data_IF_118265116537
#
_entry.id   IF_118265116537
#
_cell.length_a   1.000
_cell.length_b   1.000
_cell.length_c   1.000
_cell.angle_alpha   90.00
_cell.angle_beta   90.00
_cell.angle_gamma   90.00
#
_symmetry.space_group_name_H-M   'P 1'
#
loop_
_entity.id
_entity.type
_entity.pdbx_description
1 polymer ?
#
# COMPACT_ATOMS: atom_id res chain seq x y z
N UNK A 1 26.22 -1.56 17.42
CA UNK A 1 25.50 -1.65 16.22
C UNK A 1 24.46 -1.15 16.69
N UNK A 2 24.04 0.14 15.85
CA UNK A 2 22.44 0.36 15.77
C UNK A 2 21.21 -0.50 15.24
N UNK A 3 20.54 -0.98 15.19
CA UNK A 3 19.93 -1.64 15.18
C UNK A 3 18.49 -0.32 14.60
N UNK A 4 18.17 -0.98 12.78
CA UNK A 4 17.64 -0.67 11.97
C UNK A 4 15.95 -0.66 12.79
N UNK A 5 15.63 0.02 13.38
CA UNK A 5 13.88 -0.40 13.84
C UNK A 5 13.46 0.00 12.32
N UNK A 6 12.58 -0.79 11.85
CA UNK A 6 11.14 -0.59 10.39
C UNK A 6 10.56 0.82 10.75
N UNK A 7 10.49 1.72 10.09
CA UNK A 7 9.45 2.77 10.11
C UNK A 7 8.35 2.59 9.36
N UNK A 8 7.14 2.05 9.38
CA UNK A 8 6.20 2.07 8.53
C UNK A 8 4.85 3.08 8.74
N UNK A 9 5.25 4.21 8.20
CA UNK A 9 4.04 4.79 7.85
C UNK A 9 2.98 4.65 6.73
N UNK A 10 1.79 4.31 7.46
CA UNK A 10 0.40 3.73 6.81
C UNK A 10 -0.60 4.95 7.11
N UNK A 11 -0.76 5.04 5.58
CA UNK A 11 -1.74 5.86 5.09
C UNK A 11 -3.04 5.49 4.63
N UNK A 12 -3.87 5.65 5.41
CA UNK A 12 -5.41 5.15 4.93
C UNK A 12 -6.31 6.51 4.61
N UNK A 13 -6.52 6.82 3.09
CA UNK A 13 -7.10 7.60 2.90
C UNK A 13 -8.52 7.05 1.75
N UNK A 14 -9.72 7.25 1.95
CA UNK A 14 -10.51 7.22 0.59
C UNK A 14 -10.00 8.57 -0.24
N UNK A 15 -9.57 8.44 -1.69
CA UNK A 15 -9.01 8.80 -2.20
C UNK A 15 -9.23 10.34 -2.35
N UNK A 16 -8.18 11.08 -2.22
CA UNK A 16 -8.28 12.81 -2.42
C UNK A 16 -7.21 13.24 -1.67
N UNK A 17 -5.73 12.80 -2.59
CA UNK A 17 -4.47 13.78 -1.84
C UNK A 17 -4.53 14.98 -2.67
N UNK A 18 -4.57 16.19 -2.62
CA UNK A 18 -3.61 17.18 -3.09
C UNK A 18 -2.45 17.75 -1.91
N UNK A 19 -1.41 17.86 -2.26
CA UNK A 19 -0.22 18.16 -2.07
C UNK A 19 1.10 17.89 -2.66
N UNK A 20 1.57 19.12 -3.31
CA UNK A 20 2.90 18.27 -4.20
C UNK A 20 4.24 18.67 -3.38
N UNK A 21 4.80 17.48 -3.15
CA UNK A 21 6.16 17.14 -2.22
C UNK A 21 6.93 18.08 -2.82
N UNK A 22 7.05 19.24 -1.98
CA UNK A 22 7.93 19.38 -2.29
C UNK A 22 9.86 19.08 -1.89
N UNK A 23 10.45 17.81 -2.59
CA UNK A 23 11.47 17.68 -2.27
C UNK A 23 12.03 16.76 -3.52
N UNK A 24 13.13 17.63 -3.86
CA UNK A 24 14.07 17.46 -4.95
C UNK A 24 14.99 16.55 -5.34
N UNK A 25 13.89 15.74 -6.16
CA UNK A 25 14.82 15.05 -6.89
C UNK A 25 13.84 15.32 -8.56
N UNK A 26 14.23 16.26 -9.45
CA UNK A 26 13.94 16.79 -10.34
C UNK A 26 13.93 15.13 -11.40
N UNK A 27 12.74 14.86 -12.04
CA UNK A 27 12.44 13.79 -12.93
C UNK A 27 13.36 14.04 -14.02
N UNK A 28 13.43 13.40 -14.92
CA UNK A 28 14.10 13.95 -16.39
C UNK A 28 13.07 14.39 -17.40
N UNK A 29 13.90 15.88 -17.76
CA UNK A 29 13.06 16.92 -17.88
C UNK A 29 11.85 16.50 -19.32
N UNK A 30 11.86 15.39 -19.69
CA UNK A 30 10.72 14.89 -20.64
C UNK A 30 9.95 14.14 -20.86
N UNK A 31 9.54 14.12 -19.11
CA UNK A 31 8.19 13.31 -18.94
C UNK A 31 7.29 14.34 -18.44
N UNK A 32 6.32 14.26 -19.50
CA UNK A 32 5.01 15.02 -19.19
C UNK A 32 4.36 14.80 -17.59
N UNK A 33 4.43 15.99 -17.17
CA UNK A 33 3.57 16.24 -15.79
C UNK A 33 2.59 16.36 -16.22
N UNK A 34 1.64 15.18 -16.17
CA UNK A 34 -0.08 14.45 -16.29
C UNK A 34 -0.75 15.38 -14.67
N UNK A 35 -1.48 16.21 -14.44
CA UNK A 35 -1.91 16.48 -13.39
C UNK A 35 -1.89 15.26 -12.70
N UNK A 36 -1.77 14.86 -11.37
CA UNK A 36 -2.50 13.88 -11.06
C UNK A 36 -3.77 14.13 -9.85
N UNK A 37 -5.27 13.81 -10.42
CA UNK A 37 -6.12 13.78 -10.04
C UNK A 37 -6.41 12.86 -9.12
N UNK A 38 -6.53 13.37 -7.81
CA UNK A 38 -6.76 12.30 -6.86
C UNK A 38 -7.60 11.28 -7.03
N UNK A 39 -9.15 11.61 -7.63
CA UNK A 39 -10.31 11.08 -7.20
C UNK A 39 -10.42 10.06 -8.68
N UNK A 40 -8.93 10.10 -10.12
CA UNK A 40 -9.19 9.45 -10.91
C UNK A 40 -7.91 8.26 -10.62
N UNK A 41 -9.15 6.91 -11.18
CA UNK A 41 -8.44 5.93 -10.99
C UNK A 41 -7.86 6.22 -12.74
N UNK A 42 -6.52 6.58 -12.76
CA UNK A 42 -5.73 6.37 -13.98
C UNK A 42 -6.20 5.18 -14.52
N UNK A 43 -6.46 5.08 -16.11
CA UNK A 43 -7.10 3.89 -16.52
C UNK A 43 -5.73 2.82 -16.43
N UNK A 44 -5.80 2.12 -16.65
CA UNK A 44 -4.96 0.95 -16.79
C UNK A 44 -4.05 0.70 -17.90
N UNK A 45 -3.13 1.69 -18.43
CA UNK A 45 -2.09 1.47 -19.12
C UNK A 45 -1.65 -0.33 -19.89
N UNK A 46 -2.08 -0.25 -20.79
CA UNK A 46 -1.66 -1.42 -21.60
C UNK A 46 0.14 -1.05 -21.89
N UNK A 47 1.40 -1.39 -22.08
CA UNK A 47 2.78 -1.21 -22.03
C UNK A 47 2.46 -1.52 -24.09
N UNK A 48 3.20 -0.73 -24.39
CA UNK A 48 3.39 -0.50 -25.91
C UNK A 48 4.80 -1.67 -26.04
N UNK A 49 4.53 -2.37 -27.43
CA UNK A 49 5.74 -3.16 -27.58
C UNK A 49 6.72 -2.33 -27.75
N UNK A 50 8.15 -2.56 -27.26
CA UNK A 50 9.42 -2.04 -27.22
C UNK A 50 10.14 -2.93 -28.21
N UNK A 51 10.87 -2.33 -28.62
CA UNK A 51 12.16 -3.32 -29.57
C UNK A 51 13.60 -3.33 -28.78
N UNK A 52 13.46 -4.18 -28.17
CA UNK A 52 14.52 -4.71 -27.76
C UNK A 52 16.43 -4.32 -27.77
N UNK A 53 15.99 -3.90 -29.51
CA UNK A 53 17.24 -3.39 -29.65
C UNK A 53 17.69 -2.05 -29.64
N UNK A 54 16.55 -1.49 -29.38
CA UNK A 54 16.69 0.36 -28.90
C UNK A 54 16.51 0.26 -27.30
N UNK A 55 15.52 -0.58 -26.76
CA UNK A 55 15.71 -0.95 -24.85
C UNK A 55 15.53 -2.33 -24.68
N UNK A 56 16.71 -2.68 -24.04
CA UNK A 56 17.04 -3.82 -24.05
C UNK A 56 16.53 -4.24 -22.16
N UNK A 57 16.57 -3.22 -21.22
CA UNK A 57 15.73 -3.02 -20.41
C UNK A 57 13.95 -3.19 -19.89
N UNK A 58 14.22 -3.90 -19.21
CA UNK A 58 12.31 -3.80 -18.67
C UNK A 58 12.65 -3.78 -17.28
N UNK A 59 11.86 -3.14 -16.87
CA UNK A 59 11.51 -2.49 -15.44
C UNK A 59 9.96 -2.82 -14.82
N UNK A 60 9.66 -3.41 -13.49
CA UNK A 60 8.43 -3.33 -12.98
C UNK A 60 8.38 -2.97 -12.04
N UNK A 61 7.06 -3.13 -10.81
CA UNK A 61 7.26 -2.59 -9.45
C UNK A 61 7.17 -3.78 -9.26
N UNK A 62 7.67 -4.15 -7.57
CA UNK A 62 7.52 -4.93 -7.23
C UNK A 62 6.12 -4.87 -5.95
N UNK A 63 4.90 -4.52 -6.72
CA UNK A 63 4.22 -4.43 -5.77
C UNK A 63 3.39 -5.56 -5.44
N UNK A 64 2.66 -5.90 -4.89
CA UNK A 64 1.69 -6.69 -4.20
C UNK A 64 0.48 -6.36 -3.86
N UNK A 65 -0.18 -5.22 -4.60
CA UNK A 65 -1.33 -4.69 -4.37
C UNK A 65 -2.22 -5.98 -4.96
N UNK A 66 -3.46 -6.04 -4.03
CA UNK A 66 -4.80 -7.21 -4.36
C UNK A 66 -6.24 -6.42 -4.29
N UNK A 67 -5.87 -4.82 -3.96
CA UNK A 67 -7.23 -4.54 -3.99
C UNK A 67 -8.70 -3.98 -5.05
N UNK A 68 -7.09 -4.11 -6.04
CA UNK A 68 -8.91 -4.33 -7.22
C UNK A 68 -9.51 -5.33 -7.61
N UNK A 69 -8.88 -6.85 -7.87
CA UNK A 69 -9.42 -7.82 -7.58
C UNK A 69 -10.81 -7.88 -6.24
N UNK A 70 -10.33 -7.29 -5.28
CA UNK A 70 -11.29 -7.46 -4.26
C UNK A 70 -12.71 -6.64 -4.67
N UNK A 71 -12.24 -5.64 -5.04
CA UNK A 71 -13.50 -4.78 -5.60
C UNK A 71 -14.02 -5.22 -6.36
N UNK A 72 -13.48 -5.42 -7.59
CA UNK A 72 -14.12 -6.56 -8.93
C UNK A 72 -14.95 -7.60 -8.56
N UNK A 73 -14.27 -8.13 -7.70
CA UNK A 73 -15.08 -9.26 -6.80
C UNK A 73 -16.02 -9.02 -5.80
N UNK A 74 -16.21 -8.09 -5.16
CA UNK A 74 -17.40 -7.25 -4.78
C UNK A 74 -18.25 -7.25 -5.55
N UNK A 75 -18.22 -6.20 -6.62
CA UNK A 75 -18.98 -5.70 -8.25
C UNK A 75 -19.58 -6.83 -8.58
N UNK A 76 -19.00 -8.07 -8.45
CA UNK A 76 -19.75 -9.01 -9.41
C UNK A 76 -20.52 -9.67 -8.78
N UNK A 77 -20.51 -9.87 -7.13
CA UNK A 77 -21.14 -10.72 -6.13
C UNK A 77 -22.32 -9.58 -5.89
N UNK A 78 -22.56 -8.61 -5.79
CA UNK A 78 -23.14 -7.59 -5.41
C UNK A 78 -24.33 -7.57 -6.85
N UNK A 79 -23.89 -8.06 -8.14
CA UNK A 79 -24.22 -7.37 -9.64
C UNK A 79 -23.96 -5.88 -9.64
N UNK A 80 -23.24 -5.73 -9.51
CA UNK A 80 -23.37 -3.93 -9.58
C UNK A 80 -22.17 -3.41 -10.76
N UNK A 81 -22.52 -2.53 -11.47
CA UNK A 81 -21.37 -2.23 -12.23
C UNK A 81 -19.73 -2.48 -12.19
N UNK A 82 -19.01 -2.73 -13.26
CA UNK A 82 -17.34 -3.01 -13.37
C UNK A 82 -16.74 -1.81 -13.64
N UNK A 83 -16.38 -1.00 -13.07
CA UNK A 83 -15.71 0.04 -13.33
C UNK A 83 -13.77 -0.18 -14.36
N UNK A 84 -14.31 -0.59 -15.67
CA UNK A 84 -13.31 -0.84 -16.28
C UNK A 84 -11.63 -0.27 -15.97
N UNK A 85 -11.77 1.04 -15.93
CA UNK A 85 -10.92 1.83 -15.61
C UNK A 85 -10.02 1.68 -13.93
N UNK A 86 -10.71 0.66 -13.33
CA UNK A 86 -10.44 0.04 -11.96
C UNK A 86 -9.91 -1.04 -11.57
N UNK A 87 -9.83 -1.73 -12.96
CA UNK A 87 -9.29 -3.07 -13.23
C UNK A 87 -7.89 -3.15 -13.24
N UNK A 88 -6.96 -3.16 -12.26
CA UNK A 88 -5.38 -4.04 -12.50
C UNK A 88 -5.07 -5.13 -12.55
N UNK A 89 -4.46 -5.29 -13.41
CA UNK A 89 -3.91 -6.32 -14.13
C UNK A 89 -3.06 -7.10 -13.35
N UNK A 90 -2.36 -6.65 -12.61
CA UNK A 90 -1.19 -6.60 -11.83
C UNK A 90 -1.56 -6.94 -10.63
N UNK A 91 -2.86 -6.82 -9.97
CA UNK A 91 -3.43 -7.04 -8.67
C UNK A 91 -4.32 -8.00 -9.13
N UNK A 92 -4.27 -8.73 -10.30
CA UNK A 92 -5.27 -9.96 -10.02
C UNK A 92 -4.20 -11.09 -10.04
N UNK A 93 -3.13 -10.81 -10.69
CA UNK A 93 -1.94 -11.90 -10.79
C UNK A 93 -1.89 -11.52 -9.11
N UNK A 94 -1.41 -10.77 -8.33
CA UNK A 94 -1.20 -10.85 -7.20
C UNK A 94 -1.72 -11.15 -5.97
N UNK A 95 -3.32 -11.28 -6.11
CA UNK A 95 -4.35 -11.91 -5.20
C UNK A 95 -4.00 -12.95 -5.00
N UNK A 96 -3.93 -14.31 -6.23
CA UNK A 96 -3.56 -15.28 -5.76
C UNK A 96 -2.75 -15.58 -5.54
N UNK A 97 -2.46 -16.73 -3.93
CA UNK A 97 -0.97 -17.13 -3.71
C UNK A 97 -0.27 -18.67 -5.13
N UNK A 98 0.88 -18.15 -5.36
CA UNK A 98 1.35 -19.00 -5.91
C UNK A 98 2.67 -20.16 -5.08
N UNK A 99 3.12 -21.29 -5.50
CA UNK A 99 3.99 -22.01 -4.45
C UNK A 99 5.39 -21.25 -5.12
N UNK A 100 5.99 -20.70 -4.64
CA UNK A 100 7.24 -19.78 -5.38
C UNK A 100 8.14 -20.27 -4.26
N UNK A 101 9.27 -21.11 -4.20
CA UNK A 101 10.03 -21.36 -3.29
C UNK A 101 10.58 -20.04 -2.32
N UNK A 102 10.81 -20.67 -1.52
CA UNK A 102 11.77 -19.48 -0.45
C UNK A 102 13.02 -19.68 -0.94
N UNK A 103 13.70 -18.71 -0.34
CA UNK A 103 15.48 -18.46 -0.66
C UNK A 103 16.09 -19.40 0.14
N UNK A 104 17.20 -20.02 -1.02
CA UNK A 104 18.07 -20.88 -0.45
C UNK A 104 19.18 -20.94 -0.27
N UNK A 105 19.53 -19.74 -0.73
CA UNK A 105 21.12 -19.43 -0.64
C UNK A 105 20.90 -18.24 0.18
N UNK A 106 22.30 -17.81 -0.30
CA UNK A 106 22.77 -16.03 0.59
C UNK A 106 22.35 -15.06 0.23
N UNK A 107 21.24 -15.08 -1.07
CA UNK A 107 20.40 -13.95 -1.69
C UNK A 107 18.70 -13.42 -0.70
N UNK A 108 18.46 -12.55 -0.30
CA UNK A 108 17.31 -12.39 0.20
C UNK A 108 15.70 -12.69 -0.34
N UNK A 109 15.99 -12.94 -1.83
CA UNK A 109 15.29 -13.37 -2.50
C UNK A 109 14.84 -14.78 -3.19
N UNK A 110 14.34 -15.41 -3.93
CA UNK A 110 14.68 -15.79 -4.92
C UNK A 110 13.82 -15.79 -6.38
N UNK A 111 13.98 -15.81 -7.45
CA UNK A 111 13.25 -15.46 -8.45
C UNK A 111 13.31 -16.72 -9.55
N UNK A 112 12.25 -17.07 -9.80
CA UNK A 112 11.15 -18.01 -10.61
C UNK A 112 11.26 -17.32 -12.21
N UNK A 113 11.03 -18.11 -13.12
CA UNK A 113 10.81 -17.68 -14.59
C UNK A 113 10.51 -18.81 -14.90
N UNK A 114 9.43 -18.16 -15.37
CA UNK A 114 8.25 -19.29 -16.72
C UNK A 114 8.07 -19.27 -17.92
N UNK A 115 8.72 -19.58 -18.76
CA UNK A 115 8.18 -18.78 -20.12
C UNK A 115 7.28 -20.27 -21.06
N UNK A 116 6.04 -19.79 -21.72
CA UNK A 116 5.24 -20.34 -22.13
C UNK A 116 5.00 -19.76 -23.81
N UNK A 117 3.87 -20.30 -24.43
CA UNK A 117 3.09 -19.41 -25.72
C UNK A 117 2.26 -18.75 -24.89
N UNK A 118 2.32 -17.68 -25.70
CA UNK A 118 0.74 -16.80 -25.15
C UNK A 118 -0.58 -16.78 -25.81
N UNK A 119 -1.38 -16.92 -25.06
CA UNK A 119 -2.61 -16.93 -25.04
C UNK A 119 -3.48 -15.47 -25.95
N UNK A 120 -2.63 -14.38 -25.92
CA UNK A 120 -3.14 -13.21 -26.34
C UNK A 120 -2.61 -12.87 -27.73
N UNK A 121 -1.79 -13.92 -28.23
CA UNK A 121 -1.17 -13.15 -29.38
C UNK A 121 -1.30 -13.83 -30.29
N UNK A 122 -2.02 -13.26 -32.14
CA UNK A 122 -2.19 -14.25 -33.30
C UNK A 122 -1.23 -14.68 -33.82
N UNK A 123 0.39 -14.54 -33.14
CA UNK A 123 1.67 -15.35 -33.77
C UNK A 123 2.06 -16.43 -32.93
N UNK A 124 2.32 -17.36 -33.42
CA UNK A 124 3.04 -18.33 -32.66
C UNK A 124 4.26 -18.10 -31.60
N UNK A 125 5.10 -17.20 -32.21
CA UNK A 125 6.39 -16.36 -31.47
C UNK A 125 6.40 -15.76 -30.57
N UNK A 126 5.11 -15.38 -30.23
CA UNK A 126 4.81 -14.55 -28.94
C UNK A 126 4.52 -15.18 -28.32
N UNK A 127 5.67 -15.73 -27.28
CA UNK A 127 5.29 -16.14 -25.39
C UNK A 127 5.06 -14.94 -24.70
N UNK A 128 4.85 -15.82 -23.13
CA UNK A 128 4.42 -15.27 -22.11
C UNK A 128 5.76 -15.50 -21.04
N UNK A 129 6.12 -14.68 -20.15
CA UNK A 129 7.12 -15.18 -19.36
C UNK A 129 6.27 -14.42 -18.07
N UNK A 130 6.31 -15.40 -17.24
CA UNK A 130 6.12 -14.99 -15.57
C UNK A 130 7.59 -14.68 -14.53
N UNK A 131 6.84 -14.02 -13.86
CA UNK A 131 8.55 -13.76 -13.18
C UNK A 131 7.96 -13.64 -11.36
N UNK A 132 8.31 -14.88 -10.57
CA UNK A 132 8.11 -15.46 -9.53
C UNK A 132 9.17 -14.41 -8.84
N UNK A 133 8.72 -13.75 -7.55
CA UNK A 133 10.03 -13.06 -6.61
C UNK A 133 9.53 -13.29 -5.57
N UNK A 134 10.03 -14.17 -4.30
CA UNK A 134 9.89 -14.60 -3.08
C UNK A 134 10.88 -14.18 -2.13
N UNK A 135 10.50 -12.93 -0.99
CA UNK A 135 11.83 -12.66 -0.10
C UNK A 135 11.63 -13.92 0.76
N UNK A 136 12.45 -14.08 1.96
CA UNK A 136 12.86 -14.89 3.04
C UNK A 136 11.37 -14.81 3.85
N UNK A 137 11.04 -15.19 4.27
CA UNK A 137 10.05 -15.30 5.44
C UNK A 137 10.76 -14.92 6.82
N UNK A 138 10.62 -13.77 7.50
CA UNK A 138 11.04 -13.84 8.80
C UNK A 138 9.78 -13.89 9.86
N UNK A 139 10.05 -15.35 10.67
CA UNK A 139 9.15 -15.33 11.24
C UNK A 139 8.89 -14.57 12.44
N UNK A 140 7.27 -14.01 12.62
CA UNK A 140 7.10 -12.94 13.69
C UNK A 140 7.96 -13.01 15.09
N UNK A 141 8.55 -13.88 15.56
CA UNK A 141 8.98 -13.95 16.57
C UNK A 141 10.92 -13.67 16.69
N UNK A 142 10.74 -13.68 15.49
CA UNK A 142 12.54 -13.61 15.18
C UNK A 142 13.07 -12.24 14.56
N UNK A 143 11.76 -11.29 14.11
CA UNK A 143 11.40 -9.94 13.40
C UNK A 143 11.95 -9.23 14.65
N UNK A 144 12.97 -7.80 14.22
CA UNK A 144 12.31 -6.92 15.62
C UNK A 144 11.34 -6.40 16.07
N UNK A 145 11.44 -5.57 16.93
CA UNK A 145 10.25 -4.48 17.13
C UNK A 145 10.00 -3.83 16.22
N UNK A 146 8.75 -3.03 16.05
CA UNK A 146 8.75 -1.93 14.66
C UNK A 146 8.10 -0.66 15.62
N UNK A 147 8.21 0.66 15.10
CA UNK A 147 7.47 1.73 15.43
C UNK A 147 6.59 1.64 14.06
N UNK A 148 5.35 2.41 14.48
CA UNK A 148 4.04 2.53 12.99
C UNK A 148 3.30 3.36 13.77
N UNK A 149 3.18 4.49 12.74
CA UNK A 149 2.36 5.49 12.44
C UNK A 149 1.54 5.50 11.88
N UNK A 150 -0.06 5.52 12.42
CA UNK A 150 -1.28 5.12 11.47
C UNK A 150 -1.94 6.71 11.22
N UNK A 151 -1.61 7.18 9.89
CA UNK A 151 -1.97 8.39 9.11
C UNK A 151 -3.50 7.99 8.46
N UNK A 152 -4.64 8.58 9.39
CA UNK A 152 -5.83 8.04 8.67
C UNK A 152 -6.44 9.18 8.35
N UNK A 153 -7.03 9.30 7.99
CA UNK A 153 -8.30 9.89 6.70
C UNK A 153 -9.37 10.21 8.24
N UNK A 154 -10.13 11.06 8.62
CA UNK A 154 -10.93 11.01 9.04
C UNK A 154 -12.43 11.92 8.73
N UNK A 155 -11.76 12.58 7.42
CA UNK A 155 -12.92 13.42 6.54
C UNK A 155 -14.41 12.62 6.62
N UNK A 156 -15.49 13.85 6.19
CA UNK A 156 -16.48 13.50 6.20
C UNK A 156 -16.87 12.78 5.26
N UNK A 157 -16.20 12.59 4.22
CA UNK A 157 -15.98 11.95 3.17
C UNK A 157 -16.05 9.84 3.08
N UNK A 158 -15.68 9.81 4.43
CA UNK A 158 -14.72 8.37 5.58
C UNK A 158 -16.23 8.40 6.11
N UNK A 159 -17.45 8.99 6.16
CA UNK A 159 -18.64 8.64 7.15
C UNK A 159 -19.19 7.43 6.27
N UNK A 160 -19.18 6.68 5.07
CA UNK A 160 -19.98 5.57 5.33
C UNK A 160 -19.23 4.45 6.00
N UNK A 161 -20.24 3.52 6.26
CA UNK A 161 -19.89 2.44 7.13
C UNK A 161 -18.77 1.44 6.18
N UNK A 162 -18.50 1.52 5.06
CA UNK A 162 -17.49 0.89 4.36
C UNK A 162 -15.95 1.05 4.16
N UNK A 163 -15.88 2.52 4.93
CA UNK A 163 -14.95 3.28 4.74
C UNK A 163 -14.13 3.31 6.06
N UNK A 164 -14.24 4.89 6.92
CA UNK A 164 -13.62 4.40 8.46
C UNK A 164 -14.34 3.40 9.18
N UNK A 165 -15.31 2.88 8.84
CA UNK A 165 -15.64 1.82 10.06
C UNK A 165 -14.37 0.65 9.20
N UNK A 166 -14.74 -0.08 8.23
CA UNK A 166 -13.36 -0.54 7.48
C UNK A 166 -12.12 -0.83 7.99
N UNK A 167 -11.71 0.79 8.08
CA UNK A 167 -10.60 1.31 8.44
C UNK A 167 -10.22 0.70 9.88
N UNK A 168 -10.86 1.28 10.36
CA UNK A 168 -11.29 0.92 11.77
C UNK A 168 -10.98 -0.72 12.13
N UNK A 169 -11.73 -1.56 11.97
CA UNK A 169 -11.92 -3.09 11.55
C UNK A 169 -10.55 -3.64 11.35
N UNK A 170 -10.02 -3.14 9.81
CA UNK A 170 -8.75 -3.66 9.58
C UNK A 170 -7.31 -3.03 10.35
N UNK A 171 -7.57 -2.13 10.85
CA UNK A 171 -6.41 -1.57 12.11
C UNK A 171 -6.16 -2.86 13.07
N UNK A 172 -7.76 -2.75 14.12
CA UNK A 172 -7.66 -3.66 15.03
C UNK A 172 -7.54 -4.91 14.39
N UNK A 173 -7.64 -5.84 13.73
CA UNK A 173 -7.30 -6.67 12.98
C UNK A 173 -5.40 -6.86 13.00
N UNK A 174 -4.78 -5.90 12.25
CA UNK A 174 -3.72 -5.56 12.42
C UNK A 174 -2.73 -5.67 13.64
N UNK A 175 -3.43 -4.42 14.64
CA UNK A 175 -3.07 -4.52 16.43
C UNK A 175 -3.18 -6.25 16.70
N UNK A 176 -3.69 -6.93 16.60
CA UNK A 176 -3.79 -8.24 16.93
C UNK A 176 -2.51 -9.35 16.38
N UNK A 177 -2.50 -8.80 15.26
CA UNK A 177 -0.64 -9.45 15.25
C UNK A 177 0.59 -9.09 15.53
N UNK A 178 0.57 -7.80 16.27
CA UNK A 178 1.88 -7.28 16.52
C UNK A 178 2.28 -7.82 17.76
N UNK A 179 3.65 -7.72 17.95
CA UNK A 179 4.46 -7.93 19.14
C UNK A 179 4.40 -6.89 20.24
N UNK A 180 4.08 -7.33 21.33
CA UNK A 180 3.39 -6.48 22.78
C UNK A 180 4.82 -5.62 22.58
N UNK A 181 5.98 -5.50 22.19
CA UNK A 181 7.14 -4.83 21.93
C UNK A 181 7.03 -3.44 21.24
N UNK A 182 6.30 -3.71 19.93
CA UNK A 182 6.27 -2.67 19.64
C UNK A 182 5.49 -1.60 19.30
N UNK A 183 5.35 -0.74 19.10
CA UNK A 183 4.51 0.44 19.29
C UNK A 183 4.31 1.13 17.83
N UNK A 184 3.50 1.81 18.77
CA UNK A 184 1.83 2.85 17.56
C UNK A 184 1.70 3.56 18.10
N UNK A 185 1.67 4.83 16.79
CA UNK A 185 0.76 6.27 16.87
C UNK A 185 0.10 6.19 16.05
N UNK A 186 -1.48 7.09 16.17
CA UNK A 186 -2.32 7.30 15.44
C UNK A 186 -2.16 9.14 15.44
N UNK A 187 -2.04 9.34 14.34
CA UNK A 187 -2.05 10.86 13.40
C UNK A 187 -3.32 10.78 12.64
N UNK A 188 -4.53 11.83 12.84
CA UNK A 188 -5.85 11.72 11.75
C UNK A 188 -5.27 13.25 11.16
N UNK A 189 -6.25 13.42 10.15
CA UNK A 189 -6.01 14.37 9.01
C UNK A 189 -7.64 14.69 8.79
N UNK A 190 -8.07 16.12 8.90
CA UNK A 190 -9.24 16.28 8.74
C UNK A 190 -9.23 18.07 9.15
N UNK A 191 -10.39 18.81 9.49
CA UNK A 191 -10.40 19.91 9.71
C UNK A 191 -9.96 20.53 11.15
N UNK A 192 -10.03 19.28 11.82
CA UNK A 192 -8.93 19.57 13.58
C UNK A 192 -7.69 18.18 12.43
N UNK A 193 -6.61 18.79 13.06
CA UNK A 193 -5.33 17.92 12.59
C UNK A 193 -5.04 17.41 13.82
N UNK A 194 -4.90 16.79 14.61
CA UNK A 194 -4.17 15.60 15.85
C UNK A 194 -3.18 14.91 15.42
N UNK A 195 -2.08 14.70 16.92
CA UNK A 195 -2.21 13.31 17.84
C UNK A 195 -3.18 12.44 18.19
N UNK A 196 -4.25 11.77 17.91
CA UNK A 196 -5.30 10.87 18.31
C UNK A 196 -4.30 10.21 19.63
N UNK A 197 -3.41 9.34 19.45
CA UNK A 197 -2.63 8.29 20.12
C UNK A 197 -1.33 8.85 20.21
N UNK A 198 -0.23 9.22 20.76
CA UNK A 198 0.85 9.32 20.85
C UNK A 198 1.67 8.03 21.34
N UNK A 199 3.01 8.04 20.76
CA UNK A 199 3.70 6.33 20.68
C UNK A 199 3.71 5.66 22.10
N UNK A 200 2.55 4.31 21.81
CA UNK A 200 2.16 3.40 22.60
C UNK A 200 2.39 1.83 22.37
N UNK A 201 3.16 1.49 23.76
CA UNK A 201 3.46 0.16 23.58
C UNK A 201 1.72 -0.52 23.40
N UNK A 202 2.53 -1.70 22.17
CA UNK A 202 1.00 -2.77 21.97
C UNK A 202 0.75 -3.70 23.18
N UNK A 203 1.53 -3.34 24.25
CA UNK A 203 1.10 -4.44 25.38
C UNK A 203 0.39 -3.60 26.10
N UNK A 204 0.36 -2.44 25.97
CA UNK A 204 -1.53 -1.00 26.25
C UNK A 204 -2.13 -1.45 25.02
N UNK A 205 -2.83 -2.41 24.79
CA UNK A 205 -3.21 -2.57 23.66
C UNK A 205 -4.87 -2.17 23.82
N UNK A 206 -5.29 -2.30 24.67
CA UNK A 206 -6.61 -1.51 24.87
C UNK A 206 -7.00 -0.20 24.83
N UNK A 207 -5.70 0.85 25.11
CA UNK A 207 -5.50 2.33 24.75
C UNK A 207 -5.53 2.43 23.45
N UNK A 208 -4.72 1.66 22.61
CA UNK A 208 -4.66 1.54 20.98
C UNK A 208 -6.23 1.38 20.28
N UNK A 209 -6.81 0.46 20.66
CA UNK A 209 -8.47 0.11 20.32
C UNK A 209 -9.33 1.20 20.89
N UNK A 210 -9.41 1.42 21.79
CA UNK A 210 -10.21 2.82 22.39
C UNK A 210 -9.72 3.77 21.43
N UNK A 211 -8.57 4.32 21.12
CA UNK A 211 -8.38 5.03 20.79
C UNK A 211 -8.65 5.13 18.94
N UNK A 212 -8.76 4.05 18.71
CA UNK A 212 -8.85 3.77 16.67
C UNK A 212 -10.72 3.87 17.27
N UNK A 213 -11.50 3.11 18.02
CA UNK A 213 -13.16 2.92 18.59
C UNK A 213 -13.83 4.70 18.24
N UNK A 214 -12.48 5.59 19.42
CA UNK A 214 -13.07 6.93 19.41
C UNK A 214 -13.07 7.93 18.03
N UNK A 215 -12.54 7.16 17.04
CA UNK A 215 -12.31 8.14 15.28
C UNK A 215 -14.02 8.03 15.04
N UNK A 216 -14.01 9.59 14.80
CA UNK A 216 -15.52 9.78 14.05
C UNK A 216 -14.99 10.59 12.56
N UNK A 217 -16.00 10.14 11.48
CA UNK A 217 -16.06 10.82 10.36
C UNK A 217 -16.65 12.35 10.38
N UNK A 218 -15.74 13.36 9.63
CA UNK A 218 -16.03 14.87 10.62
C UNK A 218 -15.15 16.07 9.64
N UNK A 219 -15.77 16.90 9.15
CA UNK A 219 -14.10 17.80 8.30
C UNK A 219 -13.86 18.00 7.38
N UNK A 220 -13.06 18.92 6.84
CA UNK A 220 -12.93 18.65 5.65
C UNK A 220 -11.41 18.16 5.06
N UNK A 221 -10.97 18.02 4.15
CA UNK A 221 -9.71 17.40 4.17
C UNK A 221 -8.57 18.54 4.29
N UNK A 222 -7.56 18.59 5.04
CA UNK A 222 -6.12 18.95 5.12
C UNK A 222 -4.73 17.87 5.24
N UNK A 223 -4.38 17.32 3.82
CA UNK A 223 -3.90 16.55 4.74
C UNK A 223 -1.87 16.81 4.73
N UNK A 224 -1.50 18.21 4.26
CA UNK A 224 0.03 18.18 4.27
C UNK A 224 -0.03 17.99 5.87
N UNK A 225 -0.43 18.53 6.67
CA UNK A 225 0.25 18.76 7.98
C UNK A 225 0.00 17.49 8.62
N UNK A 226 -1.06 16.57 8.38
CA UNK A 226 -1.08 15.10 8.92
C UNK A 226 0.27 14.41 8.64
N UNK A 227 1.03 14.39 7.20
CA UNK A 227 2.31 13.96 6.94
C UNK A 227 3.32 14.11 8.29
N UNK A 228 3.25 15.47 7.89
CA UNK A 228 4.40 16.06 8.98
C UNK A 228 4.11 15.41 10.36
N UNK A 229 3.26 15.95 10.77
CA UNK A 229 3.17 15.68 12.54
C UNK A 229 3.00 13.93 12.42
N UNK A 230 2.78 12.97 11.51
CA UNK A 230 3.13 11.58 11.48
C UNK A 230 4.80 11.56 11.57
N UNK A 231 5.64 12.31 10.60
CA UNK A 231 6.91 11.93 10.53
C UNK A 231 7.69 12.24 12.08
N UNK A 232 6.93 13.61 12.33
CA UNK A 232 7.79 14.13 13.60
C UNK A 232 7.67 12.97 14.79
N UNK A 233 6.46 11.82 14.92
CA UNK A 233 5.71 11.40 15.78
C UNK A 233 6.94 10.14 15.68
N UNK A 234 7.05 9.53 14.50
CA UNK A 234 7.67 8.18 13.66
C UNK A 234 9.22 8.46 14.03
N UNK A 235 9.41 9.69 14.24
CA UNK A 235 11.49 10.12 14.72
C UNK A 235 11.47 9.99 16.41
N UNK A 236 10.15 10.59 17.13
CA UNK A 236 10.31 10.74 18.26
C UNK A 236 10.53 9.67 18.91
N UNK A 237 9.67 8.36 18.76
CA UNK A 237 9.82 6.94 18.87
C UNK A 237 11.25 6.35 18.63
N UNK A 238 12.07 6.81 17.92
CA UNK A 238 13.28 6.58 17.22
C UNK A 238 14.71 6.87 18.24
#
# INVERSE_FOLDING_TARGET
MRTLVPLALILATACSYNAEPAIGILPPADVPQVPLDPDATEPPRTNPWVDTATQAVSTFSADVDTGSYTLTRRAIVEGTEIDVDAVRVEEFLNYFHYDTPAPTGDLPFEVQLELGPSPFGHDADVKLLRIGIQAEEIPLAERDPVNLVFLLDVSGSMSSPDKLGLVKYAMGQLVDKLSPDDTLAIVVYASGEGVVLEPTRVEEKSAILDALDALQAGGSTNGQAGIEAAYALATQAY
#
